data_IF_132212221656
#
_entry.id   IF_132212221656
#
_cell.length_a   1.000
_cell.length_b   1.000
_cell.length_c   1.000
_cell.angle_alpha   90.00
_cell.angle_beta   90.00
_cell.angle_gamma   90.00
#
_symmetry.space_group_name_H-M   'P 1'
#
loop_
_entity.id
_entity.type
_entity.pdbx_description
1 polymer ?
#
# COMPACT_ATOMS: atom_id res chain seq x y z
N UNK A 1 9.16 -13.05 -74.64
CA UNK A 1 10.29 -13.89 -74.96
C UNK A 1 11.39 -14.06 -74.01
N UNK A 2 11.50 -15.36 -73.84
CA UNK A 2 12.68 -15.39 -72.50
C UNK A 2 12.83 -14.40 -70.95
N UNK A 3 12.68 -14.86 -69.93
CA UNK A 3 13.55 -15.80 -68.91
C UNK A 3 14.86 -15.67 -68.50
N UNK A 4 14.85 -15.69 -67.06
CA UNK A 4 16.01 -15.98 -66.01
C UNK A 4 16.00 -15.05 -65.00
N UNK A 5 15.85 -15.32 -63.54
CA UNK A 5 16.17 -16.39 -62.56
C UNK A 5 17.27 -15.68 -61.78
N UNK A 6 17.62 -15.47 -60.89
CA UNK A 6 18.61 -15.96 -59.44
C UNK A 6 17.96 -15.80 -57.94
N UNK A 7 17.22 -16.92 -57.46
CA UNK A 7 17.55 -17.57 -56.35
C UNK A 7 18.26 -17.19 -55.04
N UNK A 8 17.70 -17.39 -53.66
CA UNK A 8 18.00 -17.86 -52.40
C UNK A 8 17.31 -17.28 -51.25
N UNK A 9 16.90 -17.62 -50.19
CA UNK A 9 16.47 -18.66 -49.95
C UNK A 9 16.23 -18.48 -48.39
N UNK A 10 14.57 -19.17 -47.76
CA UNK A 10 14.17 -19.43 -46.71
C UNK A 10 15.56 -20.45 -45.59
N UNK A 11 14.97 -21.27 -44.94
CA UNK A 11 14.82 -22.43 -44.04
C UNK A 11 14.72 -21.28 -42.41
N UNK A 12 13.06 -22.28 -42.03
CA UNK A 12 12.73 -22.41 -40.73
C UNK A 12 13.46 -24.04 -39.76
N UNK A 13 13.72 -24.37 -38.61
CA UNK A 13 13.76 -25.40 -37.93
C UNK A 13 13.20 -24.99 -36.68
N UNK A 14 12.40 -25.95 -36.31
CA UNK A 14 11.64 -25.69 -35.07
C UNK A 14 12.56 -27.05 -34.15
N UNK A 15 12.49 -27.50 -33.13
CA UNK A 15 12.22 -28.42 -32.05
C UNK A 15 12.49 -28.22 -31.16
N UNK A 16 11.07 -28.75 -29.99
CA UNK A 16 10.89 -29.14 -28.50
C UNK A 16 12.34 -29.77 -27.78
N UNK A 17 12.30 -29.60 -26.39
CA UNK A 17 12.57 -30.90 -25.32
C UNK A 17 12.95 -30.51 -24.61
N UNK A 18 12.51 -30.53 -22.93
CA UNK A 18 12.62 -30.23 -21.65
C UNK A 18 13.91 -31.53 -21.13
N UNK A 19 13.77 -31.37 -19.89
CA UNK A 19 14.29 -30.80 -18.70
C UNK A 19 15.82 -31.80 -18.08
N UNK A 20 16.30 -30.87 -16.72
CA UNK A 20 17.32 -31.26 -16.10
C UNK A 20 18.61 -30.96 -16.44
N UNK A 21 19.60 -30.34 -15.29
CA UNK A 21 19.96 -30.89 -14.48
C UNK A 21 20.49 -29.40 -13.28
N UNK A 22 20.89 -29.64 -12.12
CA UNK A 22 21.39 -28.21 -11.34
C UNK A 22 22.90 -29.27 -11.17
N UNK A 23 23.84 -28.12 -11.59
CA UNK A 23 25.16 -28.65 -10.34
C UNK A 23 26.38 -27.62 -10.16
N UNK A 24 26.56 -26.99 -9.18
CA UNK A 24 27.30 -26.16 -8.83
C UNK A 24 28.80 -26.40 -9.61
N UNK A 25 29.84 -25.08 -9.28
CA UNK A 25 31.38 -25.53 -9.48
C UNK A 25 31.51 -23.91 -9.07
N UNK A 26 32.68 -23.58 -8.57
CA UNK A 26 33.11 -22.22 -8.11
C UNK A 26 34.61 -22.10 -8.53
N UNK A 27 34.93 -20.19 -8.35
CA UNK A 27 35.76 -19.79 -8.55
C UNK A 27 37.28 -20.08 -9.20
N UNK A 28 38.20 -19.48 -9.70
CA UNK A 28 39.20 -19.47 -10.52
C UNK A 28 39.97 -18.09 -10.36
N UNK A 29 41.17 -18.19 -9.79
CA UNK A 29 42.53 -17.41 -9.90
C UNK A 29 42.47 -15.86 -9.86
N UNK A 30 43.90 -15.25 -9.58
CA UNK A 30 45.04 -15.55 -8.67
C UNK A 30 46.15 -14.17 -9.06
N UNK A 31 46.54 -13.69 -8.15
CA UNK A 31 47.67 -12.98 -8.16
C UNK A 31 48.25 -11.86 -7.42
N UNK A 32 48.62 -12.06 -6.03
CA UNK A 32 50.13 -11.97 -5.64
C UNK A 32 51.08 -10.25 -5.64
N UNK A 33 51.30 -10.24 -4.86
CA UNK A 33 52.88 -10.06 -4.53
C UNK A 33 53.13 -9.57 -2.95
N UNK A 34 54.27 -10.14 -2.34
CA UNK A 34 55.03 -9.61 -1.21
C UNK A 34 56.16 -10.61 -1.08
N UNK A 35 57.01 -10.45 -0.07
CA UNK A 35 57.58 -9.33 0.99
C UNK A 35 59.25 -8.67 0.42
N UNK A 36 59.73 -8.32 1.13
CA UNK A 36 60.48 -9.07 2.52
C UNK A 36 61.01 -7.70 3.89
N UNK A 37 60.86 -8.52 4.44
CA UNK A 37 61.57 -8.76 5.79
C UNK A 37 63.21 -7.13 6.68
N UNK A 38 62.78 -6.64 7.43
CA UNK A 38 63.19 -6.92 8.95
C UNK A 38 63.52 -5.23 9.85
N UNK A 39 63.92 -5.28 10.99
CA UNK A 39 63.36 -6.16 12.44
C UNK A 39 63.04 -4.93 13.56
N UNK A 40 62.58 -5.22 14.52
CA UNK A 40 62.18 -4.76 15.76
C UNK A 40 63.17 -4.09 16.70
N UNK A 41 63.13 -3.06 17.25
CA UNK A 41 63.73 -3.04 18.59
C UNK A 41 62.47 -2.87 19.73
N UNK A 42 63.13 -3.55 20.76
CA UNK A 42 62.21 -3.63 22.30
C UNK A 42 62.27 -2.17 23.08
N UNK A 43 61.59 -2.47 24.10
CA UNK A 43 61.43 -1.82 25.34
C UNK A 43 60.62 0.07 25.60
N UNK A 44 60.41 0.14 26.34
CA UNK A 44 59.96 -0.69 27.63
C UNK A 44 58.12 -0.03 28.03
N UNK A 45 57.64 -0.96 29.11
CA UNK A 45 56.19 -0.93 29.69
C UNK A 45 56.25 -0.09 30.24
N UNK A 46 55.17 1.19 30.16
CA UNK A 46 54.25 2.07 31.09
C UNK A 46 53.09 1.40 31.41
N UNK A 47 52.72 1.16 32.43
CA UNK A 47 51.54 0.58 32.70
C UNK A 47 50.90 1.97 33.38
N UNK A 48 50.18 3.00 32.45
CA UNK A 48 48.92 3.68 33.13
C UNK A 48 47.63 2.98 32.52
N UNK A 49 46.62 2.82 33.65
CA UNK A 49 45.47 2.15 33.09
C UNK A 49 44.99 3.64 32.53
N UNK A 50 44.69 3.28 30.98
CA UNK A 50 43.53 4.10 30.92
C UNK A 50 42.03 4.17 31.39
N UNK A 51 42.23 5.06 32.22
CA UNK A 51 40.69 4.96 32.21
C UNK A 51 39.65 5.43 31.22
N UNK A 52 38.91 4.46 30.41
CA UNK A 52 38.20 4.65 29.57
C UNK A 52 36.84 4.98 30.09
N UNK A 53 37.11 6.61 30.29
CA UNK A 53 35.95 7.16 30.30
C UNK A 53 34.64 6.24 29.58
N UNK A 54 34.07 5.41 30.23
CA UNK A 54 32.72 5.50 29.65
C UNK A 54 31.64 6.27 29.73
N UNK A 55 31.56 6.99 28.86
CA UNK A 55 30.90 7.65 28.66
C UNK A 55 29.40 6.84 28.49
N UNK A 56 29.27 6.28 29.65
CA UNK A 56 27.72 5.49 29.60
C UNK A 56 26.91 6.88 28.89
N UNK A 57 26.52 6.70 27.48
CA UNK A 57 25.94 7.33 26.73
C UNK A 57 25.05 6.84 27.66
N UNK A 58 23.63 7.72 28.21
CA UNK A 58 22.15 6.85 28.43
C UNK A 58 21.99 6.19 27.63
N UNK A 59 21.69 5.07 28.16
CA UNK A 59 20.86 4.08 27.33
C UNK A 59 19.68 4.69 26.92
N UNK A 60 19.73 5.05 25.60
CA UNK A 60 19.04 5.45 24.84
C UNK A 60 17.78 4.38 24.38
N UNK A 61 16.88 3.79 24.88
CA UNK A 61 15.94 2.81 24.88
C UNK A 61 15.88 3.09 23.19
N UNK A 62 16.48 1.41 23.03
CA UNK A 62 16.55 1.76 21.24
C UNK A 62 15.03 2.03 21.11
N UNK A 63 14.30 2.68 20.70
CA UNK A 63 13.41 3.33 19.99
C UNK A 63 13.30 2.85 18.68
N UNK A 64 12.25 1.90 19.18
CA UNK A 64 11.76 0.91 17.94
C UNK A 64 11.38 1.74 16.46
N UNK A 65 12.42 1.55 15.45
CA UNK A 65 11.38 2.33 14.00
C UNK A 65 9.90 1.90 13.88
N UNK A 66 8.96 2.84 13.53
CA UNK A 66 8.10 2.85 13.24
C UNK A 66 8.45 2.75 11.48
N UNK A 67 7.10 1.74 10.85
CA UNK A 67 6.48 1.52 9.55
C UNK A 67 5.35 2.17 8.91
N UNK A 68 4.93 2.71 8.76
CA UNK A 68 3.93 3.06 8.58
C UNK A 68 3.01 3.34 7.38
N UNK A 69 2.08 2.19 6.66
CA UNK A 69 1.03 1.94 5.01
C UNK A 69 0.07 2.47 5.57
N UNK A 70 -0.56 3.23 4.42
CA UNK A 70 -1.62 3.68 4.54
C UNK A 70 -2.60 3.37 3.18
N UNK A 71 -3.68 3.13 3.23
CA UNK A 71 -4.60 3.18 2.01
C UNK A 71 -4.63 4.94 1.51
N UNK A 72 -5.40 4.68 0.41
CA UNK A 72 -5.52 6.36 -0.09
C UNK A 72 -6.96 6.70 0.26
N UNK A 73 -7.47 6.16 -1.07
CA UNK A 73 -8.90 6.45 -1.16
C UNK A 73 -9.75 6.43 0.10
N UNK A 74 -10.42 7.31 0.62
CA UNK A 74 -11.13 7.23 2.08
C UNK A 74 -10.26 7.24 3.76
N UNK A 75 -9.24 6.98 3.31
CA UNK A 75 -7.97 6.81 4.55
C UNK A 75 -7.31 8.42 4.42
N UNK A 76 -6.69 9.07 3.58
CA UNK A 76 -5.62 9.83 3.33
C UNK A 76 -6.84 11.08 2.59
N UNK A 77 -7.54 10.69 1.77
CA UNK A 77 -8.24 11.47 1.28
C UNK A 77 -9.54 11.49 2.01
N UNK A 78 -10.92 11.95 1.78
CA UNK A 78 -12.18 12.01 2.86
C UNK A 78 -12.92 11.32 2.11
N UNK A 79 -12.55 11.00 0.44
CA UNK A 79 -13.36 10.68 -0.35
C UNK A 79 -12.62 9.68 -1.60
N UNK A 80 -13.38 8.99 -2.01
CA UNK A 80 -13.22 8.16 -3.34
C UNK A 80 -12.66 9.17 -4.60
N UNK A 81 -10.98 8.92 -5.23
CA UNK A 81 -10.61 9.62 -5.70
C UNK A 81 -10.25 9.22 -7.64
N UNK A 82 -11.17 8.00 -7.82
CA UNK A 82 -11.92 7.50 -8.99
C UNK A 82 -12.45 8.35 -9.94
N UNK A 83 -12.84 9.18 -9.38
CA UNK A 83 -13.76 9.71 -10.30
C UNK A 83 -13.85 11.09 -10.67
N UNK A 84 -13.00 11.76 -9.72
CA UNK A 84 -11.96 12.27 -10.14
C UNK A 84 -10.67 12.40 -11.40
N UNK A 85 -10.13 11.32 -11.00
CA UNK A 85 -9.26 10.94 -12.03
C UNK A 85 -9.93 10.85 -13.50
N UNK A 86 -10.92 10.23 -13.34
CA UNK A 86 -11.66 9.76 -14.51
C UNK A 86 -12.09 11.24 -15.24
N UNK A 87 -12.60 12.10 -14.64
CA UNK A 87 -13.07 13.79 -14.58
C UNK A 87 -11.58 14.07 -15.57
N UNK A 88 -10.65 14.03 -14.94
CA UNK A 88 -9.18 14.96 -15.50
C UNK A 88 -8.84 13.98 -16.33
N UNK A 89 -9.00 12.55 -16.58
CA UNK A 89 -8.97 12.00 -18.02
C UNK A 89 -9.63 12.70 -19.64
N UNK A 90 -10.84 13.02 -18.93
CA UNK A 90 -11.35 13.41 -19.91
C UNK A 90 -11.40 14.49 -20.26
N UNK A 91 -10.70 15.62 -19.14
CA UNK A 91 -10.89 16.87 -19.86
C UNK A 91 -9.05 16.87 -20.48
N UNK A 92 -8.71 16.18 -20.24
CA UNK A 92 -7.30 15.88 -20.93
C UNK A 92 -7.44 15.60 -22.68
N UNK A 93 -8.34 14.50 -22.82
CA UNK A 93 -8.87 14.51 -24.41
C UNK A 93 -9.75 15.68 -24.69
N UNK A 94 -10.23 16.32 -24.13
CA UNK A 94 -11.04 17.90 -24.19
C UNK A 94 -10.79 19.26 -23.48
N UNK A 95 -9.42 19.71 -24.07
CA UNK A 95 -8.83 20.42 -23.47
C UNK A 95 -9.60 22.19 -23.83
N UNK A 96 -10.43 21.99 -24.77
CA UNK A 96 -11.13 23.30 -25.71
C UNK A 96 -12.71 23.43 -24.83
N UNK A 97 -13.18 22.60 -24.42
CA UNK A 97 -14.55 22.41 -23.78
C UNK A 97 -14.30 22.90 -22.25
N UNK A 98 -15.23 23.45 -22.12
CA UNK A 98 -15.84 23.70 -20.65
C UNK A 98 -16.03 22.51 -19.73
N UNK A 99 -15.98 22.75 -18.66
CA UNK A 99 -16.35 21.43 -17.74
C UNK A 99 -17.65 21.16 -17.48
N UNK A 100 -18.97 22.02 -18.22
CA UNK A 100 -20.37 21.81 -17.93
C UNK A 100 -20.17 20.70 -19.42
N UNK A 101 -19.79 20.59 -20.43
CA UNK A 101 -19.69 20.28 -21.58
C UNK A 101 -19.02 19.01 -21.72
N UNK A 102 -18.08 18.45 -20.42
CA UNK A 102 -17.36 17.68 -20.67
C UNK A 102 -18.35 15.72 -20.46
N UNK A 103 -19.25 16.37 -20.11
CA UNK A 103 -20.20 15.38 -19.50
C UNK A 103 -20.89 14.53 -20.63
N UNK A 104 -21.06 15.40 -22.15
CA UNK A 104 -22.22 14.80 -23.01
C UNK A 104 -20.62 14.10 -24.07
N UNK A 105 -19.11 13.97 -23.77
CA UNK A 105 -18.35 13.58 -24.40
C UNK A 105 -18.77 11.92 -24.77
N UNK A 106 -18.07 11.23 -25.67
CA UNK A 106 -18.06 10.00 -25.89
C UNK A 106 -17.19 8.96 -24.70
N UNK A 107 -16.11 9.97 -23.62
CA UNK A 107 -15.68 8.92 -22.65
C UNK A 107 -16.04 8.69 -21.60
N UNK A 108 -17.33 10.49 -21.26
CA UNK A 108 -18.18 10.56 -20.27
C UNK A 108 -18.83 9.38 -20.07
N UNK A 109 -19.84 9.39 -21.30
CA UNK A 109 -20.45 7.92 -21.79
C UNK A 109 -20.26 6.77 -21.49
N UNK A 110 -18.97 6.43 -21.87
CA UNK A 110 -18.61 5.51 -21.86
C UNK A 110 -18.35 4.81 -19.93
N UNK A 111 -17.50 6.38 -19.65
CA UNK A 111 -17.55 6.28 -18.19
C UNK A 111 -19.17 5.86 -17.43
N UNK A 112 -19.97 6.53 -17.57
CA UNK A 112 -21.03 5.90 -17.31
C UNK A 112 -21.79 4.64 -17.16
N UNK A 113 -21.70 4.33 -18.76
CA UNK A 113 -22.03 2.80 -18.82
C UNK A 113 -20.68 1.77 -18.10
N UNK A 114 -19.61 2.15 -17.81
CA UNK A 114 -18.91 0.97 -16.60
C UNK A 114 -19.31 1.33 -15.93
N UNK A 115 -19.67 2.43 -14.83
CA UNK A 115 -20.05 2.44 -13.55
C UNK A 115 -21.27 1.30 -13.56
N UNK A 116 -22.56 2.14 -14.56
CA UNK A 116 -23.80 0.97 -14.60
C UNK A 116 -23.59 -0.81 -14.61
N UNK A 117 -22.61 -1.34 -15.27
CA UNK A 117 -22.20 -2.46 -15.20
C UNK A 117 -21.77 -2.98 -13.72
N UNK A 118 -20.72 -2.31 -13.71
CA UNK A 118 -19.78 -2.42 -11.95
C UNK A 118 -21.22 -2.76 -11.40
N UNK A 119 -21.47 -1.46 -11.27
CA UNK A 119 -23.05 -1.80 -9.91
C UNK A 119 -23.79 -2.97 -10.18
N UNK A 120 -23.91 -3.43 -11.72
CA UNK A 120 -24.90 -4.42 -11.38
C UNK A 120 -24.41 -5.94 -11.19
N UNK A 121 -23.23 -6.03 -11.52
CA UNK A 121 -22.12 -7.54 -11.73
C UNK A 121 -22.07 -7.33 -9.87
N UNK A 122 -21.81 -6.15 -9.01
CA UNK A 122 -21.51 -6.21 -7.90
C UNK A 122 -22.84 -6.35 -6.89
N UNK A 123 -24.19 -6.05 -7.47
CA UNK A 123 -25.25 -7.11 -7.16
C UNK A 123 -25.58 -8.01 -7.34
N UNK A 124 -25.37 -8.73 -8.59
CA UNK A 124 -25.42 -10.06 -8.85
C UNK A 124 -24.35 -10.95 -7.83
N UNK A 125 -23.16 -10.14 -7.66
CA UNK A 125 -22.68 -10.76 -6.36
C UNK A 125 -22.92 -11.13 -5.25
N UNK A 126 -23.49 -10.37 -4.31
CA UNK A 126 -24.38 -10.07 -3.77
C UNK A 126 -25.41 -11.07 -3.24
N UNK A 127 -26.30 -11.16 -4.45
CA UNK A 127 -27.25 -11.44 -4.23
C UNK A 127 -26.98 -13.13 -4.37
N UNK A 128 -26.14 -13.79 -5.28
CA UNK A 128 -25.89 -14.96 -5.16
C UNK A 128 -24.90 -15.46 -3.53
N UNK A 129 -24.18 -14.60 -2.87
CA UNK A 129 -23.96 -15.18 -1.41
C UNK A 129 -24.88 -14.87 -0.61
N UNK A 130 -26.35 -14.45 -0.97
CA UNK A 130 -27.25 -14.58 0.09
C UNK A 130 -28.03 -16.21 -0.21
N UNK A 131 -27.86 -16.43 -1.94
CA UNK A 131 -28.47 -17.50 -2.07
C UNK A 131 -27.53 -19.11 -1.82
N UNK A 132 -26.61 -18.94 -1.04
CA UNK A 132 -25.80 -19.87 -0.58
C UNK A 132 -26.46 -20.61 0.64
N UNK A 133 -26.41 -21.86 0.72
CA UNK A 133 -27.01 -22.52 2.31
C UNK A 133 -25.89 -22.01 3.43
N UNK A 134 -26.27 -20.84 4.09
CA UNK A 134 -25.70 -20.57 5.51
C UNK A 134 -25.51 -21.58 6.14
N UNK A 135 -24.99 -22.42 6.66
CA UNK A 135 -25.27 -23.84 7.91
C UNK A 135 -25.58 -23.29 9.14
N UNK A 136 -26.33 -22.20 9.20
CA UNK A 136 -27.33 -21.74 10.08
C UNK A 136 -25.75 -21.44 11.35
N UNK A 137 -25.21 -21.84 11.67
CA UNK A 137 -24.06 -20.99 12.69
C UNK A 137 -23.60 -19.67 12.10
N UNK A 138 -23.34 -19.31 12.68
CA UNK A 138 -22.44 -17.86 12.58
C UNK A 138 -21.07 -18.34 13.13
N UNK A 139 -20.45 -18.66 12.41
CA UNK A 139 -18.91 -18.66 12.73
C UNK A 139 -18.43 -17.25 12.93
N UNK A 140 -17.74 -17.26 13.84
CA UNK A 140 -17.42 -15.79 14.59
C UNK A 140 -15.66 -16.74 15.20
N UNK A 141 -14.53 -15.52 15.32
CA UNK A 141 -13.32 -16.16 15.13
C UNK A 141 -12.92 -16.66 13.61
N UNK A 142 -11.64 -17.57 14.24
CA UNK A 142 -10.75 -17.58 12.87
C UNK A 142 -11.58 -18.63 11.63
N UNK A 143 -12.54 -19.08 11.92
CA UNK A 143 -13.22 -19.56 11.06
C UNK A 143 -14.37 -18.46 10.55
N UNK A 144 -14.72 -17.71 10.65
CA UNK A 144 -15.51 -16.34 10.34
C UNK A 144 -14.50 -15.13 9.50
N UNK A 145 -13.36 -15.55 9.79
CA UNK A 145 -12.57 -14.75 8.98
C UNK A 145 -11.69 -15.16 7.83
N UNK A 146 -11.88 -16.63 7.37
CA UNK A 146 -11.64 -17.40 6.45
C UNK A 146 -12.92 -17.51 5.34
N UNK A 147 -14.02 -17.37 5.97
CA UNK A 147 -14.83 -17.00 5.62
C UNK A 147 -15.10 -15.89 4.31
N UNK A 148 -14.64 -14.39 5.03
CA UNK A 148 -14.78 -13.38 5.07
C UNK A 148 -13.99 -13.26 4.14
N UNK A 149 -13.10 -13.38 4.49
CA UNK A 149 -11.64 -13.38 3.46
C UNK A 149 -11.98 -14.00 2.08
N UNK A 150 -12.55 -15.42 2.10
CA UNK A 150 -12.48 -15.99 0.80
C UNK A 150 -13.74 -15.06 -0.30
N UNK A 151 -14.78 -14.53 0.81
CA UNK A 151 -15.76 -13.88 0.10
C UNK A 151 -15.00 -12.74 -0.64
N UNK A 152 -14.43 -12.28 0.14
CA UNK A 152 -13.83 -10.46 -0.92
C UNK A 152 -13.06 -10.79 -1.46
N UNK A 153 -12.01 -12.40 -1.58
CA UNK A 153 -11.95 -13.02 -2.54
C UNK A 153 -12.23 -13.03 -3.96
N UNK A 154 -13.73 -13.70 -3.71
CA UNK A 154 -14.74 -13.83 -4.70
C UNK A 154 -15.01 -12.61 -5.29
N UNK A 155 -15.06 -11.59 -4.66
CA UNK A 155 -15.17 -9.88 -5.65
C UNK A 155 -13.71 -9.86 -6.56
N UNK A 156 -12.73 -10.87 -6.42
CA UNK A 156 -11.73 -10.42 -7.64
C UNK A 156 -12.42 -9.97 -9.12
N UNK A 157 -13.68 -11.12 -9.85
CA UNK A 157 -13.94 -11.43 -10.37
C UNK A 157 -14.81 -10.22 -11.04
N UNK A 158 -14.99 -9.87 -10.21
CA UNK A 158 -16.02 -8.57 -10.25
C UNK A 158 -15.61 -7.04 -10.60
N UNK A 159 -14.02 -6.96 -9.80
CA UNK A 159 -12.84 -6.25 -9.05
C UNK A 159 -12.03 -6.05 -11.29
N UNK A 160 -11.88 -7.27 -11.30
CA UNK A 160 -11.20 -7.40 -12.64
C UNK A 160 -12.18 -7.29 -14.07
N UNK A 161 -12.80 -7.47 -13.89
CA UNK A 161 -14.14 -7.36 -14.59
C UNK A 161 -14.04 -5.79 -15.17
N UNK A 162 -14.44 -4.85 -13.98
CA UNK A 162 -14.55 -3.51 -14.05
C UNK A 162 -13.61 -2.73 -14.68
N UNK A 163 -12.40 -3.06 -13.98
CA UNK A 163 -10.82 -2.73 -14.60
C UNK A 163 -10.81 -2.92 -16.24
N UNK A 164 -10.96 -4.26 -16.65
CA UNK A 164 -11.16 -4.23 -18.17
C UNK A 164 -11.75 -3.52 -18.70
N UNK A 165 -13.19 -3.95 -18.79
CA UNK A 165 -14.23 -2.44 -19.30
C UNK A 165 -13.78 -1.37 -19.19
N UNK A 166 -13.48 -0.08 -18.09
CA UNK A 166 -12.47 0.70 -18.40
C UNK A 166 -11.35 0.91 -19.07
N UNK A 167 -10.21 0.05 -19.20
CA UNK A 167 -9.19 0.18 -20.21
C UNK A 167 -9.90 0.17 -21.61
N UNK A 168 -10.39 -0.74 -21.52
CA UNK A 168 -11.20 -1.27 -22.86
C UNK A 168 -12.33 0.37 -23.15
N UNK A 169 -12.63 0.39 -22.51
CA UNK A 169 -13.37 1.76 -23.05
C UNK A 169 -12.28 3.05 -23.34
N UNK A 170 -10.60 3.06 -23.60
CA UNK A 170 -10.33 4.11 -24.14
C UNK A 170 -10.05 5.44 -23.39
N UNK A 171 -10.36 5.20 -22.33
CA UNK A 171 -11.00 6.61 -21.85
C UNK A 171 -9.48 7.37 -21.17
N UNK A 172 -8.77 6.76 -21.06
CA UNK A 172 -6.86 6.82 -20.78
C UNK A 172 -6.37 6.37 -21.42
N UNK A 173 -6.59 6.44 -23.17
CA UNK A 173 -5.39 6.51 -23.57
C UNK A 173 -4.89 7.33 -24.31
N UNK A 174 -3.59 7.80 -24.76
CA UNK A 174 -2.70 8.37 -25.21
C UNK A 174 -2.56 9.20 -24.10
N UNK A 175 -2.60 9.30 -22.55
CA UNK A 175 -2.71 10.17 -21.71
C UNK A 175 -1.38 9.67 -20.91
N UNK A 176 -0.04 10.45 -20.90
CA UNK A 176 1.00 10.11 -20.68
C UNK A 176 0.73 10.51 -18.89
N UNK A 177 1.69 9.43 -18.16
CA UNK A 177 2.01 9.72 -16.30
C UNK A 177 2.35 10.99 -16.19
N UNK A 178 3.04 11.72 -16.65
CA UNK A 178 3.42 13.11 -16.42
C UNK A 178 1.90 13.76 -16.51
N UNK A 179 1.14 14.09 -17.13
CA UNK A 179 0.01 14.51 -17.40
C UNK A 179 -0.92 13.84 -15.88
N UNK A 180 -1.16 12.98 -15.76
CA UNK A 180 -1.42 12.38 -14.76
C UNK A 180 -1.03 12.83 -13.02
N UNK A 181 0.31 13.32 -13.53
CA UNK A 181 0.94 13.76 -11.81
C UNK A 181 0.60 14.68 -11.71
N UNK A 182 0.53 15.36 -12.84
CA UNK A 182 0.22 17.20 -12.78
C UNK A 182 -1.14 17.06 -12.41
N UNK A 183 -2.09 16.67 -12.88
CA UNK A 183 -3.48 16.54 -12.47
C UNK A 183 -3.50 15.81 -11.21
N UNK A 184 -3.34 15.28 -10.49
CA UNK A 184 -3.42 14.86 -9.55
C UNK A 184 -2.75 16.18 -8.63
N UNK A 185 -1.61 16.72 -8.74
CA UNK A 185 -1.33 17.75 -8.13
C UNK A 185 -2.38 19.22 -8.03
N UNK A 186 -3.00 19.28 -9.26
CA UNK A 186 -3.37 20.12 -9.48
C UNK A 186 -5.06 19.86 -8.30
N UNK A 187 -5.74 18.27 -8.47
CA UNK A 187 -6.78 18.00 -8.25
C UNK A 187 -6.68 18.94 -6.24
N UNK A 188 -5.88 19.68 -5.59
CA UNK A 188 -5.28 19.65 -4.19
C UNK A 188 -5.79 20.83 -4.33
N UNK A 189 -5.48 21.96 -5.18
CA UNK A 189 -5.28 22.99 -5.38
C UNK A 189 -7.15 23.57 -4.79
N UNK A 190 -7.21 24.62 -3.72
CA UNK A 190 -8.10 24.95 -3.08
C UNK A 190 -8.44 26.46 -4.36
N UNK A 191 -9.38 26.89 -5.15
CA UNK A 191 -10.10 28.23 -5.72
C UNK A 191 -10.04 28.98 -4.66
N UNK A 192 -8.84 29.80 -4.37
CA UNK A 192 -9.10 30.94 -3.17
C UNK A 192 -10.66 32.04 -3.70
N UNK A 193 -10.71 32.00 -5.13
CA UNK A 193 -12.27 32.87 -5.39
C UNK A 193 -13.31 32.49 -5.03
N UNK A 194 -13.86 30.91 -5.08
CA UNK A 194 -14.86 30.65 -4.91
C UNK A 194 -15.40 30.16 -3.98
N UNK A 195 -14.29 29.89 -3.17
CA UNK A 195 -14.49 29.25 -1.36
C UNK A 195 -14.73 27.78 -1.35
N UNK A 196 -14.59 26.87 -2.42
CA UNK A 196 -14.55 25.82 -2.57
C UNK A 196 -13.78 25.06 -2.62
N UNK A 197 -13.82 24.17 -1.53
CA UNK A 197 -12.66 23.09 -1.38
C UNK A 197 -12.29 22.43 -2.98
N UNK A 198 -10.81 22.14 -2.54
CA UNK A 198 -10.05 21.18 -3.96
C UNK A 198 -10.95 20.51 -4.57
N UNK A 199 -11.12 19.97 -5.84
CA UNK A 199 -11.73 18.48 -5.96
C UNK A 199 -11.04 17.30 -4.90
N UNK A 200 -9.69 16.77 -4.72
CA UNK A 200 -9.43 16.15 -3.55
C UNK A 200 -9.24 17.09 -2.26
N UNK A 201 -10.18 15.95 -1.44
CA UNK A 201 -10.19 16.51 -0.32
C UNK A 201 -9.35 16.20 0.74
N UNK A 202 -8.16 16.13 1.30
CA UNK A 202 -7.64 15.09 2.07
C UNK A 202 -8.11 15.27 3.83
N UNK A 203 -8.02 14.16 4.27
CA UNK A 203 -8.62 14.05 5.70
C UNK A 203 -7.48 14.89 6.60
N UNK A 204 -8.43 15.40 7.57
CA UNK A 204 -8.16 16.59 8.24
C UNK A 204 -6.97 15.83 9.35
N UNK A 205 -5.36 16.87 9.62
CA UNK A 205 -4.17 16.76 9.92
C UNK A 205 -3.57 15.26 9.17
N UNK A 206 -3.59 14.70 8.16
CA UNK A 206 -2.66 14.55 7.22
C UNK A 206 -1.48 15.10 7.47
N UNK A 207 -1.29 16.10 6.64
CA UNK A 207 -0.03 16.79 6.15
C UNK A 207 1.01 16.80 7.83
N UNK A 208 0.06 17.01 9.26
CA UNK A 208 0.86 17.34 10.51
C UNK A 208 1.11 16.20 10.58
N UNK A 209 0.20 14.96 10.45
CA UNK A 209 1.29 13.83 10.68
C UNK A 209 1.88 13.11 10.05
N UNK A 210 2.15 13.19 8.89
CA UNK A 210 3.21 13.07 8.03
C UNK A 210 4.83 13.51 8.57
N UNK A 211 4.52 14.64 8.68
CA UNK A 211 5.21 15.95 9.36
C UNK A 211 5.55 15.58 10.81
N UNK A 212 5.30 15.16 11.23
CA UNK A 212 5.02 14.71 13.40
C UNK A 212 5.68 13.37 13.00
N UNK A 213 5.75 11.99 12.24
CA UNK A 213 6.05 10.83 12.37
C UNK A 213 7.13 10.87 11.41
N UNK A 214 7.41 11.85 10.49
CA UNK A 214 9.13 11.88 10.11
C UNK A 214 9.97 12.39 11.19
N UNK A 215 9.71 13.72 12.18
CA UNK A 215 10.35 14.66 13.07
C UNK A 215 10.77 13.41 13.85
N UNK A 216 9.81 13.00 14.20
CA UNK A 216 9.65 12.15 15.90
C UNK A 216 10.55 10.57 16.27
N UNK A 217 9.64 9.72 14.95
CA UNK A 217 10.14 8.68 14.71
C UNK A 217 11.09 8.35 13.55
N UNK A 218 11.80 9.17 13.42
CA UNK A 218 12.24 8.61 11.74
C UNK A 218 11.42 8.00 10.69
N UNK A 219 10.27 7.96 10.97
CA UNK A 219 8.93 6.65 10.51
C UNK A 219 9.36 6.63 9.12
N UNK A 220 9.80 5.50 8.58
CA UNK A 220 9.51 5.00 6.70
C UNK A 220 7.80 5.23 6.74
N UNK A 221 7.31 6.02 5.68
CA UNK A 221 5.36 6.06 5.21
C UNK A 221 5.69 6.05 4.13
N UNK A 222 4.57 4.73 3.36
CA UNK A 222 4.33 4.24 2.47
C UNK A 222 2.66 4.78 1.80
N UNK A 223 2.35 4.15 0.64
CA UNK A 223 1.03 4.22 0.63
C UNK A 223 0.92 3.05 -0.43
N UNK A 224 -0.43 2.28 -0.35
CA UNK A 224 -0.89 0.25 -0.74
C UNK A 224 -2.39 1.16 -1.27
N UNK A 225 -2.59 1.26 -2.65
CA UNK A 225 -3.95 1.33 -3.15
C UNK A 225 -4.34 0.74 -3.95
N UNK A 226 -5.67 0.64 -4.09
CA UNK A 226 -6.45 0.12 -4.82
C UNK A 226 -6.44 0.58 -6.52
N UNK A 227 -6.47 2.33 -6.26
CA UNK A 227 -6.29 3.03 -7.15
C UNK A 227 -5.61 2.88 -8.86
N UNK A 228 -6.35 3.58 -9.84
CA UNK A 228 -6.30 2.91 -11.49
C UNK A 228 -4.65 3.57 -11.48
N UNK A 229 -4.14 4.59 -11.13
CA UNK A 229 -3.15 5.46 -11.44
C UNK A 229 -2.39 5.89 -10.12
N UNK A 230 -0.50 4.99 -10.03
CA UNK A 230 -0.44 5.62 -8.70
C UNK A 230 0.38 6.86 -9.18
N UNK A 231 0.74 7.57 -10.24
CA UNK A 231 1.31 8.75 -10.69
C UNK A 231 -0.03 10.06 -10.19
N UNK A 232 -1.12 9.83 -10.39
CA UNK A 232 -1.93 10.15 -9.80
C UNK A 232 -2.24 10.56 -8.59
N UNK A 233 -2.17 9.56 -7.62
CA UNK A 233 -1.63 9.41 -6.40
C UNK A 233 -0.82 10.02 -5.82
N UNK A 234 0.53 10.17 -6.29
CA UNK A 234 1.29 10.52 -6.39
C UNK A 234 1.59 12.56 -6.68
N UNK A 235 0.76 12.25 -7.51
CA UNK A 235 0.51 14.30 -7.68
C UNK A 235 0.19 14.79 -6.27
N UNK A 236 -1.60 14.06 -6.24
CA UNK A 236 -2.40 15.15 -4.72
C UNK A 236 -1.30 14.67 -3.90
N UNK A 237 -0.56 13.63 -3.49
CA UNK A 237 0.58 13.74 -2.48
C UNK A 237 1.18 14.46 -2.41
N UNK A 238 2.27 14.68 -3.74
CA UNK A 238 3.09 15.86 -4.07
C UNK A 238 2.41 17.51 -4.29
N UNK A 239 1.11 17.68 -4.41
CA UNK A 239 0.07 18.72 -3.91
C UNK A 239 0.34 19.34 -2.64
N UNK A 240 -0.01 18.18 -2.23
CA UNK A 240 -0.24 18.79 -0.36
C UNK A 240 1.00 18.65 0.69
N UNK A 241 1.88 17.60 0.34
CA UNK A 241 3.26 17.95 0.79
C UNK A 241 4.16 18.65 0.66
N UNK A 242 4.34 18.87 -0.82
CA UNK A 242 4.94 19.59 -1.49
C UNK A 242 4.89 21.64 -1.29
N UNK A 243 4.21 21.99 -0.70
CA UNK A 243 3.95 22.77 -0.34
C UNK A 243 4.57 23.14 1.44
N UNK A 244 4.05 22.27 1.88
CA UNK A 244 4.82 21.94 3.74
C UNK A 244 6.33 22.18 3.41
N UNK A 245 6.90 21.33 2.30
CA UNK A 245 8.45 21.01 1.79
C UNK A 245 9.20 22.05 0.99
N UNK A 246 8.13 22.66 0.26
CA UNK A 246 9.54 24.27 -0.19
C UNK A 246 10.69 25.12 0.53
N UNK A 247 9.54 25.28 1.78
CA UNK A 247 11.09 25.55 2.80
C UNK A 247 12.01 24.62 3.08
N UNK A 248 12.05 23.30 2.62
CA UNK A 248 13.27 22.21 3.04
C UNK A 248 13.18 21.01 1.67
N UNK A 249 14.41 21.93 1.66
CA UNK A 249 15.08 20.86 -0.07
C UNK A 249 15.04 19.55 -0.01
N UNK A 250 14.24 18.32 0.73
CA UNK A 250 14.03 17.12 0.78
C UNK A 250 12.94 16.88 -0.16
N UNK A 251 13.27 15.70 -1.21
CA UNK A 251 12.50 15.19 -1.70
C UNK A 251 11.10 14.49 -0.95
N UNK A 252 10.03 14.22 -1.60
CA UNK A 252 9.14 13.72 -1.34
C UNK A 252 9.28 11.95 -1.38
N UNK A 253 9.90 11.21 -0.53
CA UNK A 253 10.07 9.73 -0.01
C UNK A 253 9.55 8.76 0.26
N UNK A 254 8.26 8.97 -0.04
CA UNK A 254 7.06 8.26 0.11
C UNK A 254 6.89 7.22 -1.01
N UNK A 255 7.00 5.97 -1.25
CA UNK A 255 6.26 4.83 -2.04
C UNK A 255 5.16 4.82 -2.02
N UNK A 256 4.77 5.05 -3.35
CA UNK A 256 3.16 4.80 -3.88
C UNK A 256 3.35 3.25 -4.53
N UNK A 257 2.60 2.42 -3.92
CA UNK A 257 1.96 1.25 -4.48
C UNK A 257 0.57 1.50 -4.98
N UNK A 258 0.26 1.38 -6.03
CA UNK A 258 -0.93 1.56 -6.70
C UNK A 258 -1.27 1.06 -8.26
N UNK A 259 -2.41 0.35 -9.08
CA UNK A 259 -2.32 0.28 -10.42
C UNK A 259 -1.72 1.26 -11.29
N UNK A 260 -1.53 0.82 -12.31
CA UNK A 260 -0.58 2.27 -13.52
C UNK A 260 -1.73 1.53 -14.65
N UNK A 261 -1.44 2.84 -15.74
CA UNK A 261 -2.38 2.90 -17.16
C UNK A 261 -0.80 2.55 -18.32
N UNK A 262 -1.58 1.85 -19.04
CA UNK A 262 -0.81 1.69 -20.29
C UNK A 262 -1.17 2.80 -21.27
N UNK A 263 -0.37 4.21 -20.96
CA UNK A 263 -0.62 5.19 -22.09
C UNK A 263 -0.98 4.58 -23.89
N UNK A 264 -0.51 4.09 -24.22
CA UNK A 264 -0.61 3.08 -25.38
C UNK A 264 -2.32 2.43 -25.66
N UNK A 265 -2.90 1.65 -24.77
CA UNK A 265 -3.66 0.79 -24.82
C UNK A 265 -4.73 1.76 -24.01
N UNK A 266 -4.77 2.37 -23.23
CA UNK A 266 -5.68 2.89 -21.79
C UNK A 266 -5.93 1.83 -20.93
N UNK A 267 -5.36 0.44 -21.01
CA UNK A 267 -5.43 -0.45 -20.05
C UNK A 267 -4.62 -0.60 -18.94
N UNK A 268 -5.68 -0.96 -17.96
CA UNK A 268 -5.20 -0.88 -16.46
C UNK A 268 -3.82 -2.19 -15.94
N UNK A 269 -2.97 -1.91 -16.36
CA UNK A 269 -1.72 -2.76 -16.15
C UNK A 269 -1.11 -3.36 -14.94
N UNK A 270 -1.58 -2.93 -13.42
CA UNK A 270 -0.95 -3.05 -12.22
C UNK A 270 0.12 -2.63 -11.59
N UNK A 271 0.78 -2.86 -10.93
CA UNK A 271 2.10 -2.04 -10.22
C UNK A 271 3.23 -3.33 -10.03
N UNK A 272 4.21 -2.89 -10.70
CA UNK A 272 5.83 -3.86 -10.47
C UNK A 272 5.79 -3.97 -9.38
N UNK A 273 5.40 -5.09 -8.09
CA UNK A 273 6.17 -5.13 -7.10
C UNK A 273 7.15 -5.99 -7.02
N UNK A 274 7.52 -6.69 -7.75
CA UNK A 274 8.73 -7.34 -7.47
C UNK A 274 9.70 -6.93 -8.50
N UNK A 275 11.07 -6.20 -8.22
CA UNK A 275 11.69 -5.93 -9.22
C UNK A 275 12.23 -6.72 -10.01
N UNK A 276 12.49 -7.98 -9.63
CA UNK A 276 13.32 -9.08 -10.55
C UNK A 276 12.42 -9.84 -11.31
N UNK A 277 11.35 -9.46 -11.31
CA UNK A 277 10.14 -10.94 -12.16
C UNK A 277 9.45 -9.41 -12.69
N UNK A 278 9.39 -8.96 -13.84
CA UNK A 278 8.60 -7.96 -14.69
C UNK A 278 6.77 -7.91 -14.52
N UNK A 279 6.88 -9.15 -13.85
CA UNK A 279 5.48 -9.35 -13.70
C UNK A 279 4.49 -8.53 -12.78
N UNK A 280 3.53 -7.67 -13.33
CA UNK A 280 2.96 -6.64 -12.98
C UNK A 280 1.63 -7.40 -11.73
N UNK A 281 1.60 -7.18 -10.47
CA UNK A 281 0.58 -7.40 -9.82
C UNK A 281 -0.59 -6.27 -10.12
N UNK A 282 -2.33 -6.51 -10.55
CA UNK A 282 -3.16 -6.22 -10.09
C UNK A 282 -3.56 -5.84 -8.53
N UNK A 283 -3.54 -4.56 -7.99
CA UNK A 283 -4.10 -4.22 -6.66
C UNK A 283 -5.75 -4.09 -6.49
N UNK A 284 -6.35 -5.46 -6.95
CA UNK A 284 -7.83 -4.86 -6.84
C UNK A 284 -8.65 -5.37 -5.26
N UNK A 285 -7.74 -6.55 -4.56
CA UNK A 285 -8.73 -7.20 -3.40
C UNK A 285 -8.02 -6.94 -2.13
N UNK A 286 -8.17 -7.16 -1.11
CA UNK A 286 -7.83 -7.24 0.32
C UNK A 286 -6.49 -8.49 0.20
N UNK A 287 -6.01 -9.23 -0.54
CA UNK A 287 -5.16 -10.25 -0.64
C UNK A 287 -3.89 -9.58 -1.74
N UNK A 288 -4.33 -8.59 -2.34
CA UNK A 288 -3.39 -7.75 -3.27
C UNK A 288 -2.47 -6.71 -2.37
N UNK A 289 -3.87 -6.11 -1.61
CA UNK A 289 -3.14 -4.65 -0.61
C UNK A 289 -2.31 -5.57 0.16
N UNK A 290 -2.36 -6.67 0.97
CA UNK A 290 -1.46 -7.61 1.82
C UNK A 290 -0.58 -7.83 1.33
N UNK A 291 -0.02 -8.58 -0.05
CA UNK A 291 1.11 -9.07 -0.78
C UNK A 291 1.84 -7.81 -0.97
N UNK A 292 1.14 -6.54 -1.70
CA UNK A 292 2.32 -5.50 -1.22
C UNK A 292 2.88 -4.59 0.16
N UNK A 293 1.76 -4.82 1.12
CA UNK A 293 2.41 -4.47 2.31
C UNK A 293 3.36 -5.44 2.78
N UNK A 294 3.27 -7.19 2.64
CA UNK A 294 4.38 -7.86 2.56
C UNK A 294 5.54 -7.74 2.01
N UNK A 295 5.31 -7.53 0.66
CA UNK A 295 6.84 -6.76 -0.16
C UNK A 295 7.49 -5.42 0.73
N UNK A 296 6.37 -4.77 0.78
CA UNK A 296 7.49 -3.33 1.05
C UNK A 296 7.77 -3.52 2.66
N UNK A 297 6.96 -4.43 3.53
CA UNK A 297 8.10 -4.44 5.16
C UNK A 297 9.26 -5.16 4.82
N UNK A 298 9.06 -6.63 4.05
CA UNK A 298 10.39 -7.38 3.92
C UNK A 298 11.87 -6.72 3.37
N UNK A 299 11.36 -5.40 2.55
CA UNK A 299 12.13 -4.96 1.33
C UNK A 299 13.00 -4.16 2.47
N UNK A 300 12.52 -3.67 3.70
CA UNK A 300 13.24 -3.23 4.92
C UNK A 300 14.79 -4.03 5.24
N UNK A 301 14.20 -5.37 5.74
CA UNK A 301 14.97 -6.14 6.21
C UNK A 301 16.69 -6.35 5.72
N UNK A 302 17.12 -5.29 5.37
CA UNK A 302 18.62 -5.42 5.38
C UNK A 302 19.34 -5.57 5.82
N UNK A 303 19.71 -6.64 6.82
CA UNK A 303 20.92 -8.09 7.22
C UNK A 303 21.12 -6.62 8.22
N UNK A 304 20.95 -5.69 8.81
CA UNK A 304 21.41 -5.27 10.31
C UNK A 304 20.78 -5.85 11.82
N UNK A 305 21.24 -6.50 12.99
CA UNK A 305 20.73 -6.85 14.29
C UNK A 305 19.99 -5.90 14.85
N UNK A 306 19.27 -5.18 14.38
CA UNK A 306 18.00 -3.86 14.72
C UNK A 306 16.91 -4.68 14.70
N UNK A 307 16.11 -3.86 16.30
CA UNK A 307 14.90 -4.77 16.21
C UNK A 307 13.81 -4.65 14.63
N UNK A 308 13.10 -5.08 14.64
CA UNK A 308 12.21 -5.37 13.31
C UNK A 308 11.01 -4.10 13.43
N UNK A 309 10.99 -3.08 12.92
CA UNK A 309 10.04 -2.20 13.01
C UNK A 309 9.21 -2.19 13.20
N UNK A 310 8.22 -1.61 14.46
CA UNK A 310 6.61 -1.37 14.74
C UNK A 310 6.27 -1.06 13.67
N UNK A 311 5.20 -2.30 12.95
CA UNK A 311 4.27 -1.99 11.84
C UNK A 311 2.58 -1.07 12.14
N UNK A 312 2.53 -0.63 11.56
CA UNK A 312 1.40 0.06 11.77
C UNK A 312 0.62 0.07 10.25
N UNK A 313 -0.53 0.32 10.07
CA UNK A 313 -1.51 -0.07 8.37
C UNK A 313 -2.97 0.66 9.31
N UNK A 314 -3.06 1.53 8.44
CA UNK A 314 -4.55 2.71 8.23
C UNK A 314 -4.63 2.73 7.04
N UNK A 315 -6.23 1.94 6.95
CA UNK A 315 -7.42 2.21 6.23
C UNK A 315 -8.89 1.92 6.15
N UNK A 316 -9.44 1.93 5.60
CA UNK A 316 -10.91 2.84 5.81
C UNK A 316 -11.98 1.73 4.84
N UNK A 317 -11.48 0.37 4.59
CA UNK A 317 -12.04 -0.27 3.48
C UNK A 317 -12.23 -1.85 3.39
N UNK A 318 -12.94 -2.61 3.18
CA UNK A 318 -13.06 -4.18 3.42
C UNK A 318 -11.44 -4.87 2.51
N UNK A 319 -11.14 -3.64 1.56
CA UNK A 319 -9.67 -4.07 0.51
C UNK A 319 -8.60 -4.20 1.76
N UNK A 320 -8.82 -3.46 2.76
CA UNK A 320 -7.62 -3.32 4.07
C UNK A 320 -7.53 -4.17 5.10
N UNK A 321 -8.88 -5.13 5.21
CA UNK A 321 -9.15 -6.31 6.52
C UNK A 321 -7.46 -6.75 6.46
N UNK A 322 -7.15 -7.67 5.62
CA UNK A 322 -5.79 -8.78 5.50
C UNK A 322 -4.91 -7.39 6.18
N UNK A 323 -4.71 -6.86 5.28
CA UNK A 323 -3.60 -5.73 6.21
C UNK A 323 -3.74 -5.13 7.34
N UNK A 324 -4.78 -5.13 7.75
CA UNK A 324 -4.85 -4.16 9.29
C UNK A 324 -4.57 -5.47 10.30
N UNK A 325 -5.39 -6.80 9.85
CA UNK A 325 -5.06 -7.84 10.64
C UNK A 325 -3.53 -8.19 10.37
N UNK A 326 -2.76 -8.09 9.61
CA UNK A 326 -1.66 -8.04 9.57
C UNK A 326 -0.09 -7.56 10.18
N UNK A 327 -0.54 -5.62 10.40
CA UNK A 327 0.31 -5.13 11.04
C UNK A 327 0.14 -5.13 12.75
N UNK A 328 1.18 -4.51 12.80
CA UNK A 328 1.32 -4.94 14.94
C UNK A 328 0.10 -4.18 15.26
N UNK A 329 0.19 -3.06 14.47
CA UNK A 329 -1.39 -1.77 14.53
C UNK A 329 -2.48 -1.50 13.60
N UNK A 330 -2.77 -2.06 13.55
CA UNK A 330 -4.14 -1.84 12.30
C UNK A 330 -5.07 -0.81 13.21
N UNK A 331 -5.24 0.36 12.35
CA UNK A 331 -6.06 1.53 12.76
C UNK A 331 -7.19 1.77 11.72
N UNK A 332 -8.54 1.63 11.76
CA UNK A 332 -9.63 1.75 10.93
C UNK A 332 -9.47 3.31 10.90
N UNK A 333 -9.74 3.53 9.82
CA UNK A 333 -10.47 4.77 9.57
C UNK A 333 -11.85 5.24 9.59
N UNK A 334 -12.52 5.95 10.33
CA UNK A 334 -13.96 5.88 10.20
C UNK A 334 -14.66 6.93 9.18
N UNK A 335 -15.41 6.17 8.31
CA UNK A 335 -15.95 6.80 7.28
C UNK A 335 -17.88 6.55 7.72
N UNK A 336 -18.67 7.58 7.49
CA UNK A 336 -20.24 7.39 7.37
C UNK A 336 -20.70 7.30 6.18
N UNK A 337 -21.73 6.26 5.89
CA UNK A 337 -22.36 5.32 6.46
C UNK A 337 -22.16 3.92 6.16
N UNK A 338 -22.19 2.93 6.32
CA UNK A 338 -22.66 1.68 6.51
C UNK A 338 -23.66 1.08 4.94
N UNK A 339 -22.48 0.90 3.68
CA UNK A 339 -22.84 0.26 2.61
C UNK A 339 -22.91 -1.59 3.09
N UNK A 340 -23.49 -2.60 2.26
CA UNK A 340 -23.47 -3.72 3.03
C UNK A 340 -21.72 -4.31 2.93
N UNK A 341 -21.37 -5.03 3.52
CA UNK A 341 -20.40 -5.68 3.52
C UNK A 341 -19.09 -4.39 3.51
N UNK A 342 -19.32 -2.85 4.41
CA UNK A 342 -18.32 -2.26 5.05
C UNK A 342 -17.58 -3.07 5.68
N UNK A 343 -16.30 -2.48 6.29
CA UNK A 343 -15.08 -3.16 6.86
C UNK A 343 -15.65 -3.46 8.32
N UNK A 344 -16.71 -2.48 9.20
CA UNK A 344 -16.90 -2.39 10.33
C UNK A 344 -18.08 -3.60 10.55
N UNK A 345 -18.72 -4.22 9.95
CA UNK A 345 -19.27 -5.18 9.31
C UNK A 345 -18.69 -6.36 9.28
N UNK A 346 -17.61 -6.67 8.57
CA UNK A 346 -16.53 -7.52 8.21
C UNK A 346 -16.04 -8.10 9.56
N UNK A 347 -15.15 -6.61 10.02
CA UNK A 347 -14.71 -6.64 11.55
C UNK A 347 -15.91 -7.50 12.89
N UNK A 348 -16.78 -7.17 12.55
CA UNK A 348 -17.89 -7.71 14.04
C UNK A 348 -18.29 -9.31 13.32
N UNK A 349 -18.38 -9.22 11.73
CA UNK A 349 -18.43 -10.90 11.83
C UNK A 349 -16.86 -11.95 12.01
N UNK A 350 -16.15 -11.01 11.90
CA UNK A 350 -14.94 -12.10 12.15
C UNK A 350 -15.00 -12.26 13.46
N UNK A 351 -15.35 -11.56 14.82
CA UNK A 351 -15.53 -11.54 16.24
C UNK A 351 -14.31 -10.40 16.42
N UNK A 352 -13.45 -9.23 15.76
CA UNK A 352 -12.52 -8.67 16.33
C UNK A 352 -13.64 -7.26 16.81
N UNK A 353 -12.93 -6.69 17.65
CA UNK A 353 -13.03 -5.47 18.66
C UNK A 353 -12.22 -4.25 18.37
N UNK A 354 -13.26 -3.29 17.71
CA UNK A 354 -12.61 -2.01 17.72
C UNK A 354 -12.75 -1.48 18.58
N UNK A 355 -11.85 -0.58 19.11
CA UNK A 355 -11.53 0.65 19.91
C UNK A 355 -11.48 1.99 19.62
N UNK A 356 -11.92 2.94 20.16
CA UNK A 356 -11.21 4.24 19.47
C UNK A 356 -9.74 4.44 19.93
N UNK A 357 -8.95 4.98 18.80
CA UNK A 357 -7.17 5.41 19.32
C UNK A 357 -7.21 6.15 20.42
N UNK A 358 -8.10 6.75 21.33
CA UNK A 358 -7.89 7.17 22.76
C UNK A 358 -7.96 6.43 23.72
N UNK A 359 -8.65 5.41 23.81
CA UNK A 359 -8.93 4.24 24.35
C UNK A 359 -7.72 3.09 24.39
N UNK A 360 -6.81 3.04 23.39
CA UNK A 360 -5.48 1.57 22.99
C UNK A 360 -5.28 1.31 24.38
N UNK A 361 -5.39 1.53 25.52
CA UNK A 361 -4.83 1.09 26.94
C UNK A 361 -5.88 0.45 27.73
N UNK A 362 -7.23 0.45 27.30
CA UNK A 362 -8.14 -0.69 27.70
C UNK A 362 -8.09 -2.09 26.76
N UNK A 363 -7.21 -2.30 26.00
CA UNK A 363 -7.15 -3.24 25.44
C UNK A 363 -6.18 -4.30 26.35
N UNK A 364 -5.28 -3.94 27.18
CA UNK A 364 -4.60 -4.56 28.68
C UNK A 364 -5.19 -4.86 29.78
N UNK A 365 -5.96 -4.09 29.87
CA UNK A 365 -6.83 -3.87 31.60
C UNK A 365 -7.27 -5.04 31.72
N UNK A 366 -8.19 -6.44 30.87
CA UNK A 366 -8.66 -7.57 31.71
C UNK A 366 -7.60 -8.59 31.38
N UNK A 367 -7.43 -9.50 32.23
CA UNK A 367 -6.74 -10.79 32.66
C UNK A 367 -7.94 -11.77 31.47
N UNK A 368 -8.70 -11.82 31.01
CA UNK A 368 -10.03 -12.29 30.67
C UNK A 368 -10.18 -12.23 28.98
N UNK A 369 -9.90 -11.62 28.34
CA UNK A 369 -9.97 -11.54 27.01
C UNK A 369 -8.85 -11.75 25.68
N UNK A 370 -7.32 -12.68 26.36
CA UNK A 370 -6.59 -12.68 25.12
C UNK A 370 -6.82 -13.18 23.68
N UNK A 371 -7.55 -13.07 23.31
CA UNK A 371 -8.41 -13.73 22.24
C UNK A 371 -8.80 -12.63 21.11
N UNK A 372 -8.80 -11.32 20.91
CA UNK A 372 -9.36 -11.12 20.02
C UNK A 372 -8.20 -9.98 19.66
N UNK A 373 -7.99 -10.70 18.28
CA UNK A 373 -7.20 -8.83 17.38
C UNK A 373 -7.50 -7.70 17.99
N UNK A 374 -6.78 -6.93 17.88
CA UNK A 374 -7.36 -5.36 18.53
C UNK A 374 -7.36 -4.59 17.29
N UNK A 375 -8.61 -4.03 16.15
CA UNK A 375 -8.17 -3.20 16.02
C UNK A 375 -8.48 -1.68 16.18
N UNK A 376 -7.54 -0.55 15.80
CA UNK A 376 -8.17 0.58 16.57
C UNK A 376 -8.74 1.28 15.22
N UNK A 377 -9.96 2.71 16.07
CA UNK A 377 -10.02 3.52 15.00
C UNK A 377 -10.31 4.87 15.04
N UNK A 378 -10.30 5.36 14.67
CA UNK A 378 -9.98 7.07 14.53
C UNK A 378 -11.01 7.72 13.43
N UNK A 379 -11.21 9.20 13.56
CA UNK A 379 -11.66 9.93 12.64
C UNK A 379 -11.11 10.66 11.74
N UNK A 380 -9.84 11.26 11.84
CA UNK A 380 -8.68 11.64 11.53
C UNK A 380 -7.50 11.39 12.05
N UNK A 381 -6.46 11.70 11.20
CA UNK A 381 -5.15 11.74 11.47
C UNK A 381 -4.87 12.61 13.24
N UNK A 382 -5.39 13.83 13.30
CA UNK A 382 -5.44 14.53 14.11
C UNK A 382 -5.73 13.67 15.51
N UNK A 383 -6.46 13.13 15.63
CA UNK A 383 -6.93 12.33 16.79
C UNK A 383 -5.77 10.97 16.78
N UNK A 384 -5.18 10.63 15.84
CA UNK A 384 -3.73 9.61 15.84
C UNK A 384 -2.96 10.37 16.89
N UNK A 385 -2.36 11.51 16.18
CA UNK A 385 -1.19 12.42 17.47
C UNK A 385 -2.09 12.07 18.47
N UNK A 386 -2.98 12.50 19.01
CA UNK A 386 -3.23 13.49 20.24
C UNK A 386 -3.61 12.13 20.87
N UNK A 387 -3.70 10.81 20.79
CA UNK A 387 -3.94 9.65 21.40
C UNK A 387 -2.65 9.29 22.03
N UNK A 388 -1.70 9.38 21.61
CA UNK A 388 -0.57 9.08 22.01
C UNK A 388 0.33 7.80 21.98
N UNK A 389 -0.84 6.58 21.18
CA UNK A 389 -0.77 5.18 20.43
C UNK A 389 0.37 5.04 19.99
N UNK A 390 1.37 5.88 19.13
CA UNK A 390 2.64 5.39 18.71
C UNK A 390 3.48 6.04 19.54
N UNK A 391 3.07 6.61 20.45
CA UNK A 391 4.47 7.62 21.36
C UNK A 391 5.01 7.16 22.86
N UNK A 392 3.89 6.60 23.24
CA UNK A 392 4.04 5.27 24.73
C UNK A 392 5.34 4.63 24.35
N UNK A 393 6.09 4.37 25.35
CA UNK A 393 7.00 3.20 25.17
C UNK A 393 7.30 2.08 26.04
N UNK A 394 6.19 2.29 27.19
CA UNK A 394 5.45 0.88 27.79
C UNK A 394 4.41 0.02 26.99
N UNK A 395 4.00 0.51 25.61
CA UNK A 395 2.85 0.33 24.57
C UNK A 395 3.97 -0.99 24.38
N UNK A 396 3.89 -2.32 24.24
CA UNK A 396 4.52 -2.73 23.51
C UNK A 396 2.94 -4.00 22.55
N UNK A 397 2.79 -3.38 21.62
CA UNK A 397 1.40 -4.39 20.76
C UNK A 397 2.31 -5.46 20.02
N UNK A 398 3.65 -5.72 20.16
CA UNK A 398 3.78 -7.02 19.40
C UNK A 398 3.78 -7.63 20.28
N UNK A 399 3.82 -7.91 21.72
CA UNK A 399 3.47 -8.82 22.64
C UNK A 399 1.90 -8.79 22.75
N UNK A 400 0.95 -8.30 22.62
CA UNK A 400 -0.19 -8.79 22.20
C UNK A 400 -0.65 -9.53 21.37
N UNK A 401 0.03 -8.94 20.11
CA UNK A 401 -0.49 -9.77 18.59
C UNK A 401 0.25 -11.20 19.01
N UNK A 402 1.13 -11.59 19.37
CA UNK A 402 1.94 -12.82 19.50
C UNK A 402 1.07 -13.27 20.80
N UNK A 403 0.54 -13.00 21.57
CA UNK A 403 -0.49 -13.72 22.87
C UNK A 403 -1.64 -14.23 22.10
N UNK A 404 -1.94 -13.15 20.52
CA UNK A 404 -3.17 -13.59 20.36
C UNK A 404 -2.73 -14.73 19.15
N UNK A 405 -2.00 -14.98 18.21
CA UNK A 405 -1.97 -15.36 17.56
C UNK A 405 -1.43 -16.95 17.77
N UNK A 406 -0.54 -17.13 19.67
CA UNK A 406 -0.65 -18.22 19.74
C UNK A 406 -2.22 -19.17 20.75
N UNK A 407 -3.09 -18.19 20.68
CA UNK A 407 -4.19 -18.48 21.09
C UNK A 407 -4.95 -18.84 19.95
N UNK A 408 -5.17 -18.16 18.50
CA UNK A 408 -5.47 -18.61 17.91
C UNK A 408 -5.49 -20.10 17.07
N UNK A 409 -3.92 -20.51 17.56
CA UNK A 409 -2.87 -21.51 16.90
C UNK A 409 -3.53 -22.70 18.03
N UNK A 410 -4.24 -22.54 18.89
CA UNK A 410 -4.69 -23.74 19.83
C UNK A 410 -6.01 -23.75 20.24
N UNK A 411 -7.02 -23.20 19.23
CA UNK A 411 -7.89 -23.69 19.09
C UNK A 411 -8.41 -24.05 17.96
#
# INVERSE_FOLDING_TARGET
>A
MLNQRVILSTWSIRRFFGPQTMILSPNLYLGIFAPPFCPRPTVPALSHPFATHHYSLPIMARQRSLQIIFDFDGTITTKDTLEPLVQAAISLHHPSLPASELSQTPEAKAWSDCKSQYLADLSAHYEKEKDEPSNGIAATGPSGLEREQLSLARLRDVEWASIQRVGESGIFKGISRESFLKKGWAATESDQHDGNDGVVVLRKGFPEFVTWIRRRWMAEWNVVSVNWNWRWVQGVLEGVLGETERHRSISFEAKVVANDIDASTGMIIGYPLHLMYKIRTHLLTTADKFLAQRIIINSFDIGVESPRPLTVYIGDSPTDLSPLLNAHIGIIMNHSPSLPGALSELVDKCGYRVVPVSQYKELYSDVENEKVAILLSANDFTEIMESGVLDEQEWDPTAAKEAWEKAESKG
#
